data_IF_380839333278
#
_entry.id   IF_380839333278
#
_cell.length_a   1.000
_cell.length_b   1.000
_cell.length_c   1.000
_cell.angle_alpha   90.00
_cell.angle_beta   90.00
_cell.angle_gamma   90.00
#
_symmetry.space_group_name_H-M   'P 1'
#
loop_
_entity.id
_entity.type
_entity.pdbx_description
1 polymer ?
#
# COMPACT_ATOMS: atom_id res chain seq x y z
N UNK A 1 5.80 13.77 -0.40
CA UNK A 1 6.37 12.10 -0.41
C UNK A 1 6.90 12.40 -1.91
N UNK A 2 8.05 11.32 -2.18
CA UNK A 2 8.16 11.49 -3.71
C UNK A 2 8.11 9.94 -4.09
N UNK A 3 7.76 9.70 -5.30
CA UNK A 3 7.31 8.86 -5.92
C UNK A 3 7.79 8.16 -7.31
N UNK A 4 7.91 6.87 -7.98
CA UNK A 4 8.78 6.71 -8.80
C UNK A 4 7.62 5.55 -9.73
N UNK A 5 7.11 5.67 -10.44
CA UNK A 5 6.17 4.51 -11.21
C UNK A 5 7.19 4.07 -12.42
N UNK A 6 7.24 2.57 -12.37
CA UNK A 6 7.50 1.66 -13.90
C UNK A 6 6.77 0.78 -13.99
N UNK A 7 6.23 0.94 -15.30
CA UNK A 7 5.58 0.61 -16.26
C UNK A 7 6.27 -0.68 -16.67
N UNK A 8 5.99 -2.32 -17.10
CA UNK A 8 6.64 -3.13 -17.90
C UNK A 8 5.32 -3.93 -17.82
N UNK A 9 5.12 -3.36 -19.38
CA UNK A 9 3.59 -4.57 -20.14
C UNK A 9 2.71 -4.55 -19.51
N UNK A 10 1.95 -5.21 -18.65
CA UNK A 10 1.27 -4.87 -17.92
C UNK A 10 1.08 -4.72 -16.36
N UNK A 11 2.12 -4.61 -16.11
CA UNK A 11 2.80 -4.92 -14.69
C UNK A 11 3.34 -3.49 -14.38
N UNK A 12 3.33 -2.94 -13.19
CA UNK A 12 3.46 -1.75 -12.46
C UNK A 12 3.91 -1.76 -11.25
N UNK A 13 5.39 -0.86 -10.64
CA UNK A 13 5.80 -1.19 -9.75
C UNK A 13 6.43 0.43 -9.16
N UNK A 14 5.61 0.44 -7.65
CA UNK A 14 5.21 2.22 -7.65
C UNK A 14 6.64 2.38 -6.19
N UNK A 15 7.50 3.34 -6.11
CA UNK A 15 8.57 3.31 -5.39
C UNK A 15 7.96 4.42 -4.93
N UNK A 16 7.65 4.51 -3.40
CA UNK A 16 7.15 5.30 -2.58
C UNK A 16 8.42 5.69 -1.54
N UNK A 17 9.02 6.98 -0.89
CA UNK A 17 9.83 7.45 -0.24
C UNK A 17 9.42 8.38 0.36
N UNK A 18 10.08 8.68 1.62
CA UNK A 18 9.99 9.91 2.61
C UNK A 18 8.86 9.60 3.40
N UNK A 19 7.85 11.09 3.73
CA UNK A 19 6.81 10.64 4.51
C UNK A 19 5.36 10.14 3.85
N UNK A 20 4.80 9.88 4.47
CA UNK A 20 3.26 9.49 3.63
C UNK A 20 2.52 9.58 4.77
N UNK A 21 1.65 10.93 4.84
CA UNK A 21 0.87 11.15 5.65
C UNK A 21 -0.68 11.93 4.89
N UNK A 22 -1.39 12.27 6.17
CA UNK A 22 -2.80 13.14 5.68
C UNK A 22 -2.76 14.29 4.68
N UNK A 23 -1.21 14.87 4.99
CA UNK A 23 -0.78 16.37 3.63
C UNK A 23 -1.03 15.78 2.53
N UNK A 24 -0.71 14.32 2.23
CA UNK A 24 -0.10 13.63 1.34
C UNK A 24 -1.15 12.91 0.71
N UNK A 25 -2.48 12.78 1.33
CA UNK A 25 -3.53 11.82 0.88
C UNK A 25 -3.93 11.99 -0.73
N UNK A 26 -4.46 13.11 -0.88
CA UNK A 26 -4.87 13.26 -2.03
C UNK A 26 -3.81 12.73 -3.19
N UNK A 27 -2.66 13.35 -3.18
CA UNK A 27 -1.86 12.55 -4.42
C UNK A 27 -1.44 10.74 -4.05
N UNK A 28 -1.23 10.80 -2.79
CA UNK A 28 -1.33 9.63 -2.47
C UNK A 28 -2.45 8.33 -3.58
N UNK A 29 -3.62 8.85 -3.50
CA UNK A 29 -5.01 8.48 -3.52
C UNK A 29 -4.97 8.75 -5.24
N UNK A 30 -4.69 9.80 -5.39
CA UNK A 30 -4.31 9.77 -7.24
C UNK A 30 -3.64 9.02 -7.59
N UNK A 31 -2.33 8.86 -7.65
CA UNK A 31 -1.23 7.85 -7.82
C UNK A 31 -1.59 6.21 -8.00
N UNK A 32 -2.51 5.73 -6.75
CA UNK A 32 -2.76 4.41 -6.35
C UNK A 32 -3.97 4.44 -7.49
N UNK A 33 -4.78 5.24 -7.49
CA UNK A 33 -5.74 5.33 -8.62
C UNK A 33 -5.27 4.81 -10.22
N UNK A 34 -4.28 6.21 -10.36
CA UNK A 34 -3.87 6.21 -11.59
C UNK A 34 -3.67 4.92 -12.00
N UNK A 35 -2.61 4.04 -11.08
CA UNK A 35 -1.71 3.06 -11.51
C UNK A 35 -2.75 1.46 -11.64
N UNK A 36 -3.40 1.78 -11.12
CA UNK A 36 -4.20 0.72 -10.46
C UNK A 36 -5.33 0.34 -12.08
N UNK A 37 -6.23 1.58 -12.40
CA UNK A 37 -6.02 1.70 -13.76
C UNK A 37 -5.80 1.54 -14.94
N UNK A 38 -4.51 1.01 -14.86
CA UNK A 38 -3.49 1.08 -16.11
C UNK A 38 -2.43 -0.14 -16.30
N UNK A 39 -2.69 -1.40 -14.65
CA UNK A 39 -2.00 -2.12 -15.01
C UNK A 39 -2.87 -3.53 -14.01
N UNK A 40 -2.53 -4.53 -14.46
CA UNK A 40 -3.28 -6.19 -13.90
C UNK A 40 -2.86 -6.17 -12.71
N UNK A 41 -1.32 -6.19 -12.30
CA UNK A 41 -0.49 -6.04 -11.43
C UNK A 41 0.08 -5.10 -10.84
N UNK A 42 0.36 -4.53 -9.81
CA UNK A 42 1.13 -3.38 -8.82
C UNK A 42 1.85 -3.78 -7.78
N UNK A 43 3.04 -3.80 -8.10
CA UNK A 43 3.80 -3.88 -6.56
C UNK A 43 4.37 -2.36 -6.18
N UNK A 44 4.07 -2.07 -4.60
CA UNK A 44 4.46 -0.86 -3.86
C UNK A 44 5.71 -1.17 -3.21
N UNK A 45 6.97 -0.55 -3.78
CA UNK A 45 7.74 -0.44 -2.66
C UNK A 45 7.89 0.64 -1.50
N UNK A 46 8.20 -0.07 -0.12
CA UNK A 46 8.13 0.76 0.57
C UNK A 46 9.20 1.27 1.80
N UNK A 47 10.46 0.70 1.17
CA UNK A 47 11.78 0.64 1.98
C UNK A 47 12.14 1.94 2.68
N UNK A 48 11.92 3.15 1.84
CA UNK A 48 12.41 4.15 1.79
C UNK A 48 11.45 5.09 2.46
N UNK A 49 10.02 4.82 2.86
CA UNK A 49 9.34 5.37 3.89
C UNK A 49 9.89 6.06 5.26
N UNK A 50 10.38 6.97 5.07
CA UNK A 50 10.25 7.83 6.88
C UNK A 50 9.52 7.86 7.74
N UNK A 51 8.02 7.97 7.52
CA UNK A 51 7.11 8.28 8.37
C UNK A 51 5.60 7.67 7.44
N UNK A 52 4.86 7.13 8.26
CA UNK A 52 3.61 6.82 8.12
C UNK A 52 2.41 6.92 9.18
N UNK A 53 1.30 7.45 8.39
CA UNK A 53 -0.10 7.60 9.63
C UNK A 53 -0.85 6.81 9.00
N UNK A 54 -1.93 7.05 9.71
CA UNK A 54 -2.64 6.16 9.82
C UNK A 54 -4.05 6.43 8.42
N UNK A 55 -4.06 7.87 8.05
CA UNK A 55 -4.56 7.92 6.54
C UNK A 55 -4.07 7.20 5.30
N UNK A 56 -2.49 7.23 5.28
CA UNK A 56 -1.24 6.82 4.50
C UNK A 56 -1.70 5.06 4.89
N UNK A 57 -2.47 4.35 6.41
CA UNK A 57 -2.96 3.18 5.98
C UNK A 57 -4.39 3.02 5.73
N UNK A 58 -5.05 3.77 5.81
CA UNK A 58 -6.24 4.14 5.19
C UNK A 58 -6.43 3.56 3.48
N UNK A 59 -5.81 4.54 3.29
CA UNK A 59 -5.94 5.23 1.50
C UNK A 59 -4.93 3.22 0.75
N UNK A 60 -4.49 3.07 1.48
CA UNK A 60 -3.73 1.36 0.70
C UNK A 60 -4.47 0.55 0.91
N UNK A 61 -5.54 0.34 2.11
CA UNK A 61 -6.41 -0.49 2.31
C UNK A 61 -7.58 -0.24 1.53
N UNK A 62 -8.31 0.75 1.36
CA UNK A 62 -8.78 1.29 0.27
C UNK A 62 -8.18 1.01 -1.16
N UNK A 63 -7.23 1.13 -1.81
CA UNK A 63 -6.67 0.48 -2.71
C UNK A 63 -6.67 -0.29 -2.99
N UNK A 64 -6.49 -1.57 -2.20
CA UNK A 64 -6.30 -2.86 -2.33
C UNK A 64 -7.92 -3.62 -2.46
N UNK A 65 -8.95 -2.88 -1.68
CA UNK A 65 -10.35 -3.30 -1.83
C UNK A 65 -10.43 -2.83 -3.70
N UNK A 66 -10.49 -1.68 -4.08
CA UNK A 66 -11.02 -1.58 -5.34
C UNK A 66 -10.28 -2.14 -6.43
N UNK A 67 -8.66 -1.66 -6.08
CA UNK A 67 -7.86 -2.99 -7.26
C UNK A 67 -9.03 -4.52 -7.35
N UNK A 68 -9.08 -5.38 -6.02
CA UNK A 68 -9.73 -6.34 -6.20
C UNK A 68 -10.94 -6.96 -7.04
N UNK A 69 -11.79 -5.55 -6.41
CA UNK A 69 -13.06 -5.50 -7.19
C UNK A 69 -12.75 -5.28 -8.74
N UNK A 70 -11.90 -4.56 -9.04
CA UNK A 70 -11.61 -4.64 -10.89
C UNK A 70 -10.74 -5.67 -11.26
N UNK A 71 -10.71 -6.85 -10.40
CA UNK A 71 -9.73 -7.79 -11.03
C UNK A 71 -8.23 -7.80 -10.94
N UNK A 72 -7.68 -6.48 -10.58
CA UNK A 72 -6.32 -6.07 -10.08
C UNK A 72 -5.30 -6.42 -8.87
N UNK A 73 -4.29 -7.00 -8.95
CA UNK A 73 -3.51 -7.49 -7.97
C UNK A 73 -2.83 -6.26 -7.61
N UNK A 74 -3.02 -6.03 -6.35
CA UNK A 74 -2.05 -5.00 -5.86
C UNK A 74 -1.23 -5.36 -4.57
N UNK A 75 -0.53 -5.38 -4.59
CA UNK A 75 0.93 -5.81 -3.83
C UNK A 75 1.57 -5.13 -3.24
N UNK A 76 1.99 -5.18 -1.64
CA UNK A 76 3.11 -4.15 -1.22
C UNK A 76 4.43 -5.96 -0.92
N UNK A 77 5.64 -4.66 -1.97
CA UNK A 77 6.78 -5.76 -1.15
C UNK A 77 7.20 -5.45 0.09
N UNK A 78 7.76 -6.72 0.35
CA UNK A 78 8.14 -7.55 1.65
C UNK A 78 9.20 -6.54 1.91
N UNK A 79 9.24 -5.73 3.52
CA UNK A 79 9.54 -4.35 3.75
C UNK A 79 10.20 -4.59 5.34
N UNK A 80 11.05 -5.24 5.69
CA UNK A 80 11.58 -5.16 7.28
C UNK A 80 11.66 -3.57 8.52
N UNK A 81 11.16 -2.65 7.30
CA UNK A 81 10.81 -1.47 7.76
C UNK A 81 10.46 -1.23 8.86
N UNK A 82 11.08 -1.09 10.27
CA UNK A 82 10.69 -0.41 11.61
C UNK A 82 9.45 0.81 11.49
N UNK A 83 9.60 1.81 11.06
CA UNK A 83 8.52 2.76 10.39
C UNK A 83 7.32 2.39 10.11
N UNK A 84 7.37 1.38 9.05
CA UNK A 84 5.60 0.58 8.81
C UNK A 84 5.46 -0.38 9.65
N UNK A 85 6.18 -1.16 10.44
CA UNK A 85 5.80 -1.75 11.33
C UNK A 85 4.97 -1.04 13.35
N UNK A 86 6.10 0.11 13.21
CA UNK A 86 5.77 1.26 14.76
C UNK A 86 4.12 2.03 13.70
N UNK A 87 4.09 2.35 12.66
CA UNK A 87 2.79 2.78 12.18
C UNK A 87 1.78 1.77 12.19
N UNK A 88 1.99 0.85 11.92
CA UNK A 88 0.74 0.01 11.87
C UNK A 88 0.03 -0.98 12.78
N UNK A 89 1.41 -0.72 14.07
CA UNK A 89 0.98 -0.90 15.64
C UNK A 89 -0.02 0.07 16.05
N UNK A 90 0.70 1.22 16.27
CA UNK A 90 0.25 2.23 16.48
C UNK A 90 -1.44 2.77 16.28
N UNK A 91 -1.54 2.39 15.01
CA UNK A 91 -3.11 2.19 14.04
C UNK A 91 -4.06 1.47 14.39
N UNK A 92 -3.53 0.33 15.48
CA UNK A 92 -4.24 -1.01 15.87
C UNK A 92 -4.43 -2.11 14.67
N UNK A 93 -3.72 -1.87 13.38
CA UNK A 93 -3.41 -2.77 12.66
C UNK A 93 -2.46 -3.65 12.73
N UNK A 94 -3.15 -4.98 13.50
CA UNK A 94 -2.65 -6.12 13.72
C UNK A 94 -2.19 -6.84 12.59
N UNK A 95 -1.00 -7.05 11.69
CA UNK A 95 -0.88 -7.83 10.64
C UNK A 95 -1.67 -9.21 10.88
N UNK A 96 -2.54 -9.88 10.68
CA UNK A 96 -3.41 -11.05 10.28
C UNK A 96 -3.12 -11.95 9.17
N UNK A 97 -3.32 -13.51 9.56
CA UNK A 97 -3.15 -13.88 7.95
C UNK A 97 -4.47 -13.65 6.72
N UNK A 98 -5.12 -12.68 7.66
CA UNK A 98 -6.15 -12.10 7.03
C UNK A 98 -6.58 -10.80 7.24
N UNK A 99 -7.12 -10.25 6.19
CA UNK A 99 -7.84 -9.11 6.28
C UNK A 99 -8.69 -8.97 7.37
N UNK A 100 -8.58 -7.68 8.04
CA UNK A 100 -9.60 -7.28 9.31
C UNK A 100 -10.79 -7.43 9.14
N UNK A 101 -11.28 -6.95 7.70
CA UNK A 101 -12.35 -6.57 6.75
C UNK A 101 -13.13 -7.79 6.39
N UNK A 102 -12.22 -9.03 6.07
CA UNK A 102 -12.48 -10.00 5.37
C UNK A 102 -12.89 -10.12 3.70
N UNK A 103 -12.37 -8.70 3.38
CA UNK A 103 -13.26 -8.38 1.90
C UNK A 103 -11.93 -8.37 1.19
N UNK A 104 -10.49 -8.55 1.35
CA UNK A 104 -9.53 -8.92 0.60
C UNK A 104 -8.99 -10.27 0.43
N UNK A 105 -7.97 -10.39 -0.82
CA UNK A 105 -7.74 -11.63 -1.01
C UNK A 105 -6.19 -11.58 -0.69
N UNK A 106 -5.77 -9.76 -1.14
CA UNK A 106 -4.63 -9.60 -1.36
C UNK A 106 -4.27 -8.24 -0.04
N UNK A 107 -5.28 -8.54 1.05
CA UNK A 107 -4.87 -7.15 1.95
C UNK A 107 -3.68 -6.80 1.73
N UNK A 108 -3.38 -5.84 1.70
CA UNK A 108 -1.62 -4.71 1.99
C UNK A 108 -0.93 -5.10 2.91
N UNK A 109 -1.77 -5.58 4.21
CA UNK A 109 -1.21 -5.36 5.74
C UNK A 109 -1.26 -6.85 6.07
N UNK A 110 -1.59 -8.01 5.48
CA UNK A 110 -1.05 -8.97 5.57
C UNK A 110 0.44 -9.76 6.05
N UNK A 111 1.23 -10.53 6.73
CA UNK A 111 2.20 -10.92 7.71
C UNK A 111 2.06 -11.27 8.90
N UNK A 112 3.22 -11.51 9.08
CA UNK A 112 3.27 -11.79 10.94
C UNK A 112 4.78 -10.91 10.83
N UNK A 113 4.43 -9.96 12.00
CA UNK A 113 5.53 -9.06 12.99
C UNK A 113 6.39 -10.26 13.19
N UNK A 114 7.06 -10.99 13.25
CA UNK A 114 7.54 -11.76 13.97
C UNK A 114 9.36 -10.98 13.92
#
# INVERSE_FOLDING_TARGET
MHHEVKMTGTAAAVTLEGSVTIAHAAELKELLVGVVSEATEVVVHMENISHLDLSGIQLFCAACRSAEDGGIRLLQERTDSEVIREALVEAGFYRRGICAEQRCETCFWKGDVS
#
